data_IF_481481511515
#
_entry.id   IF_481481511515
#
_cell.length_a   1.000
_cell.length_b   1.000
_cell.length_c   1.000
_cell.angle_alpha   90.00
_cell.angle_beta   90.00
_cell.angle_gamma   90.00
#
_symmetry.space_group_name_H-M   'P 1'
#
loop_
_entity.id
_entity.type
_entity.pdbx_description
1 polymer ?
#
# COMPACT_ATOMS: atom_id res chain seq x y z
N UNK A 1 -4.85 23.95 -30.40
CA UNK A 1 -4.09 22.24 -30.32
C UNK A 1 -3.88 21.91 -28.82
N UNK A 2 -4.80 21.21 -28.03
CA UNK A 2 -5.49 20.03 -27.77
C UNK A 2 -4.58 18.79 -27.32
N UNK A 3 -4.53 18.01 -26.02
CA UNK A 3 -4.31 17.27 -25.59
C UNK A 3 -3.04 17.69 -24.25
N UNK A 4 -3.59 17.13 -22.90
CA UNK A 4 -4.46 16.16 -22.23
C UNK A 4 -4.39 16.18 -20.65
N UNK A 5 -5.30 17.00 -20.76
CA UNK A 5 -5.94 16.96 -19.03
C UNK A 5 -6.38 15.62 -18.57
N UNK A 6 -5.87 14.83 -18.16
CA UNK A 6 -6.63 13.83 -17.74
C UNK A 6 -6.86 13.79 -16.40
N UNK A 7 -8.04 13.68 -16.38
CA UNK A 7 -8.83 14.16 -14.60
C UNK A 7 -8.30 13.54 -13.51
N UNK A 8 -7.27 12.18 -13.50
CA UNK A 8 -7.08 11.31 -12.50
C UNK A 8 -5.87 11.36 -11.54
N UNK A 9 -5.13 12.16 -12.40
CA UNK A 9 -4.16 12.27 -11.97
C UNK A 9 -2.94 10.53 -10.89
N UNK A 10 -3.23 10.12 -12.37
CA UNK A 10 -2.24 8.51 -11.88
C UNK A 10 -0.68 8.52 -11.65
N UNK A 11 -0.15 9.53 -11.83
CA UNK A 11 1.85 9.67 -11.71
C UNK A 11 1.98 9.14 -10.16
N UNK A 12 1.78 7.54 -10.11
CA UNK A 12 2.49 7.48 -8.72
C UNK A 12 3.96 7.16 -9.47
N UNK A 13 4.72 8.36 -9.40
CA UNK A 13 6.00 8.46 -9.65
C UNK A 13 6.64 7.86 -8.23
N UNK A 14 7.27 6.42 -8.31
CA UNK A 14 7.59 5.63 -6.80
C UNK A 14 8.73 5.37 -7.12
N UNK A 15 10.04 6.18 -7.22
CA UNK A 15 11.31 5.91 -6.14
C UNK A 15 11.23 4.83 -5.58
N UNK A 16 10.71 3.66 -5.60
CA UNK A 16 10.59 2.91 -4.54
C UNK A 16 12.05 2.30 -4.38
N UNK A 17 13.09 3.02 -3.66
CA UNK A 17 14.33 2.40 -3.32
C UNK A 17 14.83 1.65 -2.51
N UNK A 18 13.34 0.86 -1.95
CA UNK A 18 13.15 -0.54 -1.46
C UNK A 18 13.27 -1.75 -1.99
N UNK A 19 14.08 -2.92 -1.60
CA UNK A 19 14.43 -4.00 -2.44
C UNK A 19 13.37 -4.65 -2.57
N UNK A 20 12.22 -4.75 -2.24
CA UNK A 20 10.98 -5.36 -2.75
C UNK A 20 10.12 -4.91 -3.49
N UNK A 21 9.24 -4.40 -4.01
CA UNK A 21 9.17 -4.41 -5.54
C UNK A 21 10.27 -5.04 -6.55
N UNK A 22 11.58 -4.14 -6.65
CA UNK A 22 12.25 -4.47 -7.68
C UNK A 22 12.49 -6.40 -7.27
N UNK A 23 12.14 -7.02 -6.77
CA UNK A 23 12.44 -8.38 -6.38
C UNK A 23 11.06 -8.82 -6.31
N UNK A 24 10.07 -8.26 -6.68
CA UNK A 24 8.62 -8.86 -7.06
C UNK A 24 7.57 -8.88 -5.72
N UNK A 25 8.12 -8.97 -4.48
CA UNK A 25 7.62 -9.16 -3.66
C UNK A 25 6.61 -8.17 -2.56
N UNK A 26 6.28 -7.01 -3.13
CA UNK A 26 5.58 -5.79 -3.00
C UNK A 26 4.37 -6.07 -4.00
N UNK A 27 3.32 -5.43 -3.76
CA UNK A 27 2.35 -4.81 -4.20
C UNK A 27 1.64 -3.38 -3.64
N UNK A 28 1.80 -2.74 -4.44
CA UNK A 28 0.49 -1.04 -4.23
C UNK A 28 -1.08 -1.52 -4.67
N UNK A 29 -1.76 -1.66 -3.68
CA UNK A 29 -3.23 -1.50 -4.18
C UNK A 29 -3.77 0.07 -3.56
N UNK A 30 -4.26 0.48 -4.89
CA UNK A 30 -4.19 1.99 -5.31
C UNK A 30 -5.86 2.15 -4.21
N UNK A 31 -6.16 3.23 -4.07
CA UNK A 31 -7.16 3.57 -3.37
C UNK A 31 -8.09 4.85 -3.99
N UNK A 32 -9.15 4.32 -4.74
CA UNK A 32 -9.87 5.73 -5.43
C UNK A 32 -10.34 6.83 -4.31
N UNK A 33 -10.38 7.88 -4.69
CA UNK A 33 -10.86 8.86 -3.30
C UNK A 33 -10.27 8.47 -2.14
N UNK A 34 -8.90 8.29 -1.98
CA UNK A 34 -8.29 7.89 -0.83
C UNK A 34 -8.12 9.54 0.72
N UNK A 35 -8.42 10.50 0.35
CA UNK A 35 -9.06 11.44 1.39
C UNK A 35 -10.49 11.72 1.70
N UNK A 36 -11.06 10.84 1.06
CA UNK A 36 -12.81 10.66 1.66
C UNK A 36 -12.92 9.62 2.29
N UNK A 37 -14.00 9.75 3.41
CA UNK A 37 -14.13 8.59 4.62
C UNK A 37 -14.13 7.29 3.83
N UNK A 38 -14.70 7.68 2.37
CA UNK A 38 -15.21 6.07 1.86
C UNK A 38 -13.75 5.58 1.69
N UNK A 39 -13.04 6.27 0.95
CA UNK A 39 -11.63 5.80 1.00
C UNK A 39 -10.89 5.60 1.90
N UNK A 40 -10.71 5.96 2.86
CA UNK A 40 -10.24 5.31 3.75
C UNK A 40 -10.44 4.15 4.46
N UNK A 41 -11.69 4.18 4.97
CA UNK A 41 -12.80 3.00 4.81
C UNK A 41 -12.51 2.22 4.42
N UNK A 42 -12.04 1.59 2.77
CA UNK A 42 -11.52 0.96 2.23
C UNK A 42 -10.28 0.46 2.34
N UNK A 43 -9.46 0.92 2.15
CA UNK A 43 -8.09 1.15 2.71
C UNK A 43 -7.26 0.34 4.10
N UNK A 44 -8.73 0.43 4.91
CA UNK A 44 -9.09 -0.01 6.23
C UNK A 44 -9.36 -1.12 6.62
N UNK A 45 -9.96 -1.70 5.46
CA UNK A 45 -10.78 -2.95 5.01
C UNK A 45 -10.23 -3.81 4.17
N UNK A 46 -8.94 -3.30 3.31
CA UNK A 46 -7.73 -4.16 3.10
C UNK A 46 -6.81 -4.45 4.12
N UNK A 47 -6.64 -3.11 4.65
CA UNK A 47 -5.55 -3.75 5.95
C UNK A 47 -5.73 -5.00 6.94
N UNK A 48 -6.68 -4.65 7.03
CA UNK A 48 -8.00 -5.55 7.94
C UNK A 48 -7.31 -7.08 7.28
N UNK A 49 -7.78 -7.52 5.84
CA UNK A 49 -7.62 -8.06 5.20
C UNK A 49 -6.83 -9.07 5.13
N UNK A 50 -5.53 -8.21 5.11
CA UNK A 50 -4.40 -8.80 4.51
C UNK A 50 -3.58 -9.40 6.07
N UNK A 51 -4.18 -8.42 7.31
CA UNK A 51 -3.47 -8.70 8.72
C UNK A 51 -4.16 -10.06 9.02
N UNK A 52 -5.67 -10.25 8.98
CA UNK A 52 -5.99 -11.44 8.89
C UNK A 52 -5.62 -13.16 8.36
N UNK A 53 -4.87 -12.24 7.30
CA UNK A 53 -4.94 -13.59 6.27
C UNK A 53 -3.08 -13.67 6.43
N UNK A 54 -2.87 -13.33 7.55
CA UNK A 54 -1.27 -12.77 7.00
C UNK A 54 -0.35 -14.18 7.16
N UNK A 55 -0.54 -14.98 7.37
CA UNK A 55 -0.27 -16.42 7.59
C UNK A 55 -0.35 -16.98 6.11
N UNK A 56 -1.13 -17.01 5.49
CA UNK A 56 -1.84 -17.12 4.06
C UNK A 56 -1.02 -17.20 3.07
N UNK A 57 -0.93 -15.37 3.77
CA UNK A 57 -0.22 -14.37 2.28
C UNK A 57 1.27 -14.60 2.55
N UNK A 58 1.74 -15.02 3.75
CA UNK A 58 3.43 -14.89 3.62
C UNK A 58 3.10 -13.40 4.07
N UNK A 59 2.67 -12.92 5.03
CA UNK A 59 2.68 -11.42 4.67
C UNK A 59 4.03 -10.99 5.88
N UNK A 60 4.81 -10.14 5.00
CA UNK A 60 6.05 -9.29 5.89
C UNK A 60 5.44 -8.04 6.52
N UNK A 61 4.72 -7.35 5.82
CA UNK A 61 4.61 -5.97 6.30
C UNK A 61 3.26 -5.47 5.36
N UNK A 62 2.22 -4.23 6.18
CA UNK A 62 1.77 -3.68 4.90
C UNK A 62 2.11 -2.43 5.57
N UNK A 63 1.61 -1.05 4.84
CA UNK A 63 1.75 -0.11 4.89
C UNK A 63 0.35 0.91 4.31
N UNK A 64 -0.03 1.50 5.22
CA UNK A 64 -1.44 1.96 5.41
C UNK A 64 -1.48 3.67 6.09
N UNK A 65 -1.60 4.84 5.72
CA UNK A 65 -1.39 6.41 5.74
C UNK A 65 -0.50 6.28 6.76
N UNK A 66 1.16 5.87 6.17
CA UNK A 66 2.55 6.03 7.02
C UNK A 66 2.25 5.28 8.25
N UNK A 67 1.28 4.50 8.44
CA UNK A 67 1.86 3.32 9.64
C UNK A 67 1.68 2.17 8.87
N UNK A 68 3.13 1.75 9.57
CA UNK A 68 3.88 0.39 9.05
C UNK A 68 2.81 -0.85 9.84
N UNK A 69 2.61 -1.95 9.35
CA UNK A 69 1.42 -2.79 10.47
C UNK A 69 2.35 -4.42 10.05
N UNK A 70 2.88 -5.11 11.18
CA UNK A 70 3.60 -6.32 11.07
C UNK A 70 3.17 -7.08 12.04
N UNK A 71 2.81 -7.88 11.74
CA UNK A 71 2.43 -9.50 12.95
C UNK A 71 2.81 -9.08 14.54
N UNK A 72 4.41 -8.01 14.63
CA UNK A 72 4.62 -7.60 15.76
C UNK A 72 4.23 -6.61 16.68
N UNK A 73 2.89 -5.64 15.57
CA UNK A 73 2.55 -4.73 15.88
C UNK A 73 2.92 -3.33 14.89
N UNK A 74 1.48 -2.34 14.91
CA UNK A 74 1.64 -1.46 14.67
C UNK A 74 3.10 -0.17 14.75
N UNK A 75 3.92 0.34 13.51
CA UNK A 75 5.12 1.79 13.94
C UNK A 75 4.62 2.58 12.78
N UNK A 76 4.55 3.73 13.50
CA UNK A 76 4.59 5.16 12.55
C UNK A 76 6.21 4.86 12.02
N UNK A 77 6.23 5.01 10.92
CA UNK A 77 6.40 5.30 9.16
C UNK A 77 6.47 6.52 8.83
N UNK A 78 7.97 7.17 8.64
CA UNK A 78 8.09 8.52 7.96
C UNK A 78 7.82 8.22 6.38
N UNK A 79 6.91 7.39 6.24
CA UNK A 79 6.89 7.34 4.61
C UNK A 79 5.15 7.54 4.30
N UNK A 80 4.94 8.51 3.40
CA UNK A 80 3.80 8.96 2.81
C UNK A 80 3.54 7.50 2.09
N UNK A 81 1.56 7.19 2.63
CA UNK A 81 1.19 6.03 2.42
C UNK A 81 -0.09 6.53 2.23
N UNK A 82 -0.52 7.63 1.79
CA UNK A 82 -2.22 7.77 1.95
C UNK A 82 -2.69 8.04 0.94
N UNK A 83 -2.49 7.20 -0.05
CA UNK A 83 -3.54 7.00 -1.37
C UNK A 83 -3.55 5.64 -1.91
N UNK A 84 -2.77 4.57 -1.75
CA UNK A 84 -2.52 3.06 -1.58
C UNK A 84 -1.96 2.17 -0.41
N UNK A 85 -2.60 1.07 -0.28
CA UNK A 85 -2.07 0.53 0.57
C UNK A 85 -0.95 -0.63 0.13
N UNK A 86 0.79 -1.03 1.04
CA UNK A 86 1.46 -1.27 0.17
C UNK A 86 1.46 -2.71 0.82
N UNK A 87 0.94 -4.06 0.32
CA UNK A 87 1.51 -4.86 0.62
C UNK A 87 2.88 -5.88 0.35
N UNK A 88 3.58 -6.56 1.22
CA UNK A 88 4.81 -7.11 1.16
C UNK A 88 5.17 -8.12 1.50
N UNK A 89 5.20 -9.22 0.97
CA UNK A 89 5.41 -10.68 1.04
C UNK A 89 7.10 -11.06 1.04
N UNK A 90 6.89 -12.27 2.33
CA UNK A 90 8.15 -12.97 2.27
C UNK A 90 8.63 -13.61 1.11
N UNK A 91 9.77 -13.78 1.02
CA UNK A 91 10.72 -14.82 -0.19
C UNK A 91 9.85 -15.89 0.01
N UNK A 92 9.48 -16.77 -1.21
CA UNK A 92 9.77 -18.25 -1.20
C UNK A 92 10.49 -18.78 -0.84
N UNK A 93 10.54 -19.79 -0.24
CA UNK A 93 11.60 -20.76 0.17
C UNK A 93 11.73 -21.92 -0.73
#
# INVERSE_FOLDING_TARGET
MTGSDEPDGWTSSRPDSKPWHPRGLAIDIMIPNHGSPEGIALGDQILAFAMANAGQLGLQDAIWRGTYYTPAGPQATGYSHFDHVRITTLPRR
#
